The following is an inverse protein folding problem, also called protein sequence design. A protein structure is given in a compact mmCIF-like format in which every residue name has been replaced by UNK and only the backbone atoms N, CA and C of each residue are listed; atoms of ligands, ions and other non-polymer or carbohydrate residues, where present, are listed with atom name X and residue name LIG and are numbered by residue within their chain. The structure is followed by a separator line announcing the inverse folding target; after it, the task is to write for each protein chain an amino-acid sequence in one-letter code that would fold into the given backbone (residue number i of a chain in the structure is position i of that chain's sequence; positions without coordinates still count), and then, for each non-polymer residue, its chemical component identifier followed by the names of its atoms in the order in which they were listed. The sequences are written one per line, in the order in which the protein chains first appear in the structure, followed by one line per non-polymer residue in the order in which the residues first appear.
data_IF_178696093877
#
_entry.id   IF_178696093877
#
_cell.length_a   1.000
_cell.length_b   1.000
_cell.length_c   1.000
_cell.angle_alpha   90.00
_cell.angle_beta   90.00
_cell.angle_gamma   90.00
#
_symmetry.space_group_name_H-M   'P 1'
#
loop_
_entity.id
_entity.type
_entity.pdbx_description
1 polymer ?
#
# COMPACT_ATOMS: atom_id res chain seq x y z
N UNK A 1 17.27 10.67 13.05
CA UNK A 1 15.93 10.37 13.57
C UNK A 1 15.77 9.88 11.92
N UNK A 2 15.39 8.40 11.44
CA UNK A 2 14.87 7.84 10.49
C UNK A 2 13.72 9.10 9.83
N UNK A 3 14.03 9.04 7.90
CA UNK A 3 13.36 10.13 7.41
C UNK A 3 12.27 9.13 6.28
N UNK A 4 11.06 9.19 6.21
CA UNK A 4 10.54 8.43 5.62
C UNK A 4 10.03 9.01 4.40
N UNK A 5 9.79 8.87 3.27
CA UNK A 5 8.61 9.38 2.19
C UNK A 5 7.67 8.71 1.74
N UNK A 6 6.76 9.57 1.82
CA UNK A 6 5.25 8.79 1.64
C UNK A 6 4.59 9.67 0.28
N UNK A 7 4.56 8.58 -0.97
CA UNK A 7 4.43 9.45 -2.01
C UNK A 7 2.87 8.88 -2.42
N UNK A 8 2.29 9.97 -2.75
CA UNK A 8 0.69 10.05 -2.19
C UNK A 8 -0.02 9.85 -3.68
N UNK A 9 -1.28 8.98 -4.31
CA UNK A 9 -1.72 8.73 -5.62
C UNK A 9 -2.77 9.17 -5.06
N UNK A 10 -3.18 10.68 -5.05
CA UNK A 10 -4.38 11.38 -4.13
C UNK A 10 -5.08 12.26 -5.46
N UNK A 11 -6.00 13.07 -5.55
CA UNK A 11 -6.33 13.78 -6.30
C UNK A 11 -7.05 14.83 -4.70
N UNK A 12 -8.07 14.07 -4.70
CA UNK A 12 -9.02 14.65 -3.92
C UNK A 12 -8.52 15.75 -2.42
N UNK A 13 -8.34 16.36 -1.81
CA UNK A 13 -8.03 17.35 -0.60
C UNK A 13 -8.00 16.93 0.78
N UNK A 14 -9.90 16.25 1.00
CA UNK A 14 -9.72 15.28 1.88
C UNK A 14 -8.95 13.99 2.41
N UNK A 15 -9.02 13.43 1.12
CA UNK A 15 -8.26 12.29 1.04
C UNK A 15 -6.95 12.35 1.39
N UNK A 16 -6.27 13.34 0.78
CA UNK A 16 -4.63 14.08 0.64
C UNK A 16 -4.69 13.38 2.30
N UNK A 17 -5.35 14.88 2.78
CA UNK A 17 -5.69 14.92 4.46
C UNK A 17 -5.27 13.65 5.39
N UNK A 18 -6.64 12.64 4.70
CA UNK A 18 -6.73 11.70 5.98
C UNK A 18 -5.79 10.55 6.32
N UNK A 19 -4.99 10.51 4.66
CA UNK A 19 -3.94 9.37 4.50
C UNK A 19 -2.80 10.06 5.31
N UNK A 20 -2.37 11.09 4.77
CA UNK A 20 -1.47 11.90 5.79
C UNK A 20 -1.95 11.71 7.47
N UNK A 21 -2.83 11.96 7.83
CA UNK A 21 -3.00 11.77 8.96
C UNK A 21 -3.07 10.22 9.60
N UNK A 22 -3.53 9.27 9.10
CA UNK A 22 -3.04 7.94 8.86
C UNK A 22 -1.74 6.97 9.27
N UNK A 23 -1.12 7.69 8.10
CA UNK A 23 0.16 7.37 8.25
C UNK A 23 1.58 8.14 9.21
N UNK A 24 0.89 9.30 9.64
CA UNK A 24 1.41 10.14 10.74
C UNK A 24 1.42 9.33 12.12
N UNK A 25 -0.02 8.40 12.67
CA UNK A 25 -0.19 7.61 13.34
C UNK A 25 0.38 6.83 13.30
N UNK A 26 0.34 5.94 12.20
CA UNK A 26 1.19 4.96 12.38
C UNK A 26 2.46 4.70 11.99
N UNK A 27 3.36 5.71 11.91
CA UNK A 27 4.75 5.91 12.08
C UNK A 27 4.75 6.45 13.43
N UNK A 28 4.02 7.48 14.30
CA UNK A 28 4.36 8.01 15.16
C UNK A 28 5.61 8.89 15.86
N UNK A 29 6.85 8.21 16.23
CA UNK A 29 7.90 8.90 16.89
C UNK A 29 8.89 7.93 15.77
N UNK A 30 8.70 6.94 15.70
CA UNK A 30 9.58 6.23 14.72
C UNK A 30 10.42 6.99 13.76
N UNK A 31 9.36 7.75 13.28
CA UNK A 31 10.75 8.23 11.84
C UNK A 31 10.09 9.73 11.39
N UNK A 32 10.42 10.67 11.04
CA UNK A 32 9.79 11.78 10.18
C UNK A 32 9.70 11.04 8.61
N UNK A 33 8.45 11.89 9.01
CA UNK A 33 7.32 11.32 7.67
C UNK A 33 6.88 12.93 6.75
N UNK A 34 7.37 12.51 5.64
CA UNK A 34 7.69 14.32 4.91
C UNK A 34 6.49 13.26 3.57
N UNK A 35 6.18 14.15 2.67
CA UNK A 35 4.65 13.76 1.97
C UNK A 35 5.12 14.28 0.37
N UNK A 36 5.09 13.71 -0.85
CA UNK A 36 5.40 13.98 -1.96
C UNK A 36 3.93 13.73 -2.82
N UNK A 37 3.37 14.84 -3.75
CA UNK A 37 2.34 13.93 -4.26
C UNK A 37 2.61 13.69 -5.64
N UNK A 38 2.36 11.94 -6.39
CA UNK A 38 2.43 11.70 -7.25
C UNK A 38 2.50 11.95 -8.53
N UNK A 39 1.23 13.03 -8.45
CA UNK A 39 0.41 14.54 -9.40
C UNK A 39 1.17 15.61 -9.57
N UNK A 40 2.84 15.92 -8.73
CA UNK A 40 3.13 16.92 -8.91
C UNK A 40 3.86 16.88 -10.09
N UNK A 41 3.37 18.16 -10.76
CA UNK A 41 4.14 17.75 -12.26
C UNK A 41 5.83 18.87 -12.49
N UNK A 42 5.77 19.22 -11.82
CA UNK A 42 7.28 20.60 -11.04
C UNK A 42 8.04 19.54 -10.67
N UNK A 43 8.08 18.29 -10.30
CA UNK A 43 8.95 17.44 -9.57
C UNK A 43 9.58 16.42 -11.65
N UNK A 44 10.98 16.66 -10.63
CA UNK A 44 11.87 16.01 -11.95
C UNK A 44 11.57 14.18 -11.97
N UNK A 45 10.57 13.84 -12.32
CA UNK A 45 10.45 12.28 -11.65
C UNK A 45 11.53 11.28 -12.71
N UNK A 46 12.13 12.21 -13.58
CA UNK A 46 13.55 11.58 -14.23
C UNK A 46 14.59 11.63 -13.31
N UNK A 47 14.49 12.13 -12.29
CA UNK A 47 15.78 12.04 -11.48
C UNK A 47 15.81 11.66 -9.59
N UNK A 48 14.99 10.31 -9.66
CA UNK A 48 14.83 9.77 -8.68
C UNK A 48 16.14 9.87 -7.42
N UNK A 49 17.32 9.82 -7.86
CA UNK A 49 18.16 10.20 -6.80
C UNK A 49 18.25 11.57 -5.97
N UNK A 50 18.06 12.53 -7.04
CA UNK A 50 17.66 13.98 -6.49
C UNK A 50 16.44 13.86 -5.33
N UNK A 51 15.96 13.06 -5.09
CA UNK A 51 14.44 13.19 -3.85
C UNK A 51 14.91 12.37 -3.15
N UNK A 52 15.34 10.96 -3.35
CA UNK A 52 15.30 9.49 -2.65
C UNK A 52 16.15 9.78 -2.03
N UNK A 53 17.57 9.97 -2.40
CA UNK A 53 19.02 10.16 -1.68
C UNK A 53 18.85 10.33 -0.17
N UNK A 54 17.73 11.06 0.08
CA UNK A 54 17.49 12.17 1.26
C UNK A 54 17.00 11.56 2.45
N UNK A 55 16.25 10.25 2.15
CA UNK A 55 15.48 8.85 2.83
C UNK A 55 16.11 7.91 2.99
N UNK A 56 15.54 7.64 4.41
CA UNK A 56 15.67 6.12 4.97
C UNK A 56 14.85 5.20 4.27
N UNK A 57 14.15 5.62 3.79
CA UNK A 57 12.78 4.24 2.76
C UNK A 57 11.52 5.26 2.32
N UNK A 58 10.74 4.44 1.70
CA UNK A 58 9.79 4.99 0.48
C UNK A 58 9.07 4.42 0.58
N UNK A 59 7.24 4.95 0.94
CA UNK A 59 6.23 4.62 1.17
C UNK A 59 5.45 5.19 -0.51
N UNK A 60 4.51 3.91 -1.39
CA UNK A 60 4.03 4.29 -2.24
C UNK A 60 2.69 3.77 -1.23
N UNK A 61 1.65 5.03 -0.87
CA UNK A 61 0.65 4.82 -0.66
C UNK A 61 -0.84 4.67 -1.45
N UNK A 62 -2.17 4.26 -1.16
CA UNK A 62 -2.69 3.87 -1.93
C UNK A 62 -3.58 4.89 -2.44
N UNK A 63 -5.23 4.49 -3.47
CA UNK A 63 -5.34 5.19 -3.97
C UNK A 63 -6.78 4.84 -4.23
N UNK A 64 -7.61 6.17 -3.81
CA UNK A 64 -9.23 6.20 -3.90
C UNK A 64 -10.30 6.43 -5.54
N UNK A 65 -8.56 7.64 -5.85
CA UNK A 65 -9.37 8.38 -6.96
C UNK A 65 -8.81 7.61 -8.04
N UNK A 66 -7.77 6.50 -8.33
CA UNK A 66 -6.93 6.25 -9.81
C UNK A 66 -7.58 4.54 -9.58
N UNK A 67 -7.66 4.03 -10.92
CA UNK A 67 -7.85 2.00 -10.72
C UNK A 67 -6.77 1.93 -11.98
N UNK A 68 -6.05 0.91 -11.98
CA UNK A 68 -5.05 0.51 -13.16
C UNK A 68 -6.12 0.28 -13.54
N UNK A 69 -7.59 -1.11 -13.38
CA UNK A 69 -8.57 -1.35 -14.20
C UNK A 69 -9.36 -0.75 -13.29
N UNK A 70 -9.97 -1.06 -12.41
CA UNK A 70 -11.76 -0.42 -11.72
C UNK A 70 -12.59 -0.95 -12.39
N UNK A 71 -12.55 -1.90 -13.39
CA UNK A 71 -14.00 -2.26 -14.16
C UNK A 71 -13.98 -1.31 -14.91
N UNK A 72 -13.16 0.01 -15.32
CA UNK A 72 -13.36 1.33 -16.36
C UNK A 72 -13.30 0.92 -17.76
N UNK A 73 -13.47 1.87 -18.69
CA UNK A 73 -13.02 1.96 -19.87
C UNK A 73 -11.76 2.30 -20.10
N UNK A 74 -11.06 2.12 -20.94
CA UNK A 74 -9.52 2.24 -21.02
C UNK A 74 -8.87 3.96 -21.15
N UNK A 75 -10.13 4.45 -21.58
CA UNK A 75 -10.33 6.22 -21.89
C UNK A 75 -10.72 6.86 -21.12
N UNK A 76 -10.87 6.22 -19.57
CA UNK A 76 -11.28 6.77 -17.92
C UNK A 76 -10.56 7.49 -18.05
N UNK A 77 -10.59 9.01 -17.49
CA UNK A 77 -9.78 9.50 -16.79
C UNK A 77 -8.90 8.94 -15.03
N UNK A 78 -9.36 8.34 -14.57
CA UNK A 78 -9.01 7.92 -13.14
C UNK A 78 -7.84 6.70 -13.92
N UNK A 79 -8.23 5.60 -15.19
CA UNK A 79 -7.20 5.00 -15.42
C UNK A 79 -6.17 5.97 -16.13
N UNK A 80 -6.40 6.68 -17.23
CA UNK A 80 -5.34 7.18 -17.40
C UNK A 80 -4.38 8.20 -16.51
N UNK A 81 -5.01 8.62 -15.82
CA UNK A 81 -4.05 9.30 -14.62
C UNK A 81 -3.40 8.08 -13.57
N UNK A 82 -4.06 6.75 -13.35
CA UNK A 82 -3.59 5.55 -13.16
C UNK A 82 -1.96 5.35 -13.38
N UNK A 83 -2.20 5.44 -15.11
CA UNK A 83 -1.12 4.99 -16.06
C UNK A 83 0.20 6.46 -16.09
N UNK A 84 -0.27 7.66 -15.84
CA UNK A 84 0.61 8.29 -15.66
C UNK A 84 1.51 8.22 -14.42
N UNK A 85 0.49 8.04 -13.43
CA UNK A 85 1.33 7.57 -11.91
C UNK A 85 2.49 6.89 -12.07
N UNK A 86 2.13 5.19 -12.26
CA UNK A 86 2.95 4.33 -12.50
C UNK A 86 4.17 4.80 -13.45
N UNK A 87 4.07 5.66 -14.62
CA UNK A 87 4.77 6.20 -15.20
C UNK A 87 6.12 6.83 -15.10
N UNK A 88 5.48 7.78 -13.88
CA UNK A 88 6.38 8.77 -13.27
C UNK A 88 7.06 7.72 -12.06
N UNK A 89 6.01 7.52 -11.18
CA UNK A 89 6.78 6.16 -10.06
C UNK A 89 7.93 5.66 -10.63
N UNK A 90 7.75 4.66 -11.71
CA UNK A 90 8.77 3.71 -12.34
C UNK A 90 10.11 3.81 -11.98
N UNK A 91 10.43 5.23 -12.02
CA UNK A 91 12.31 5.28 -12.34
C UNK A 91 12.15 5.54 -10.82
N UNK A 92 11.20 6.01 -9.76
CA UNK A 92 11.25 5.81 -8.08
C UNK A 92 11.76 4.83 -7.47
N UNK A 93 10.90 3.78 -7.94
CA UNK A 93 10.38 2.34 -7.54
C UNK A 93 11.81 1.47 -8.07
N UNK A 94 11.98 1.96 -9.59
CA UNK A 94 13.77 1.19 -10.25
C UNK A 94 14.40 1.30 -8.79
N UNK A 95 14.63 2.95 -8.67
CA UNK A 95 16.49 3.35 -8.46
C UNK A 95 16.20 3.09 -6.82
N UNK A 96 15.28 3.10 -5.90
CA UNK A 96 14.53 2.47 -4.69
C UNK A 96 15.38 1.09 -4.86
N UNK A 97 14.55 0.66 -5.42
CA UNK A 97 15.25 -1.70 -5.69
C UNK A 97 16.55 -1.37 -5.83
N UNK A 98 17.22 -0.86 -6.96
CA UNK A 98 18.85 -0.70 -6.95
C UNK A 98 19.90 -0.53 -6.11
N UNK A 99 19.07 0.97 -5.62
CA UNK A 99 19.61 1.33 -4.24
C UNK A 99 19.70 0.17 -2.89
N UNK A 100 18.68 -0.74 -3.25
CA UNK A 100 18.80 -1.66 -1.86
C UNK A 100 17.64 -0.32 -0.69
N UNK A 101 17.00 0.50 -1.11
CA UNK A 101 16.13 0.96 -0.13
C UNK A 101 14.54 0.43 0.23
N UNK A 102 14.79 0.82 1.52
CA UNK A 102 13.33 0.20 2.03
C UNK A 102 12.11 1.06 1.08
N UNK A 103 11.41 -0.58 0.95
CA UNK A 103 10.27 0.27 0.36
C UNK A 103 8.93 -0.45 0.68
N UNK A 104 8.19 0.52 0.55
CA UNK A 104 6.42 -0.04 1.33
C UNK A 104 5.73 0.11 0.34
N UNK A 105 4.74 -0.75 -0.18
CA UNK A 105 3.90 -0.62 -1.86
C UNK A 105 2.14 -0.81 -0.34
N UNK A 106 1.55 0.16 -0.64
CA UNK A 106 0.09 -0.37 0.14
C UNK A 106 -1.07 0.07 -0.75
N UNK A 107 -2.01 -0.72 -1.13
CA UNK A 107 -2.69 -0.50 -1.57
C UNK A 107 -2.72 -1.02 -3.25
N UNK A 108 -3.20 0.49 -3.98
CA UNK A 108 -2.74 1.27 -4.97
C UNK A 108 -1.04 0.98 -5.69
N UNK A 109 -0.04 1.12 -4.74
CA UNK A 109 1.19 0.67 -4.28
C UNK A 109 1.78 -0.22 -4.63
N UNK A 110 0.65 -1.32 -3.69
CA UNK A 110 1.07 -3.12 -3.84
C UNK A 110 0.90 -3.36 -5.25
N UNK A 111 -0.31 -2.34 -5.80
CA UNK A 111 -0.80 -2.93 -7.69
C UNK A 111 0.03 -2.41 -8.91
N UNK A 112 0.86 -1.50 -8.40
CA UNK A 112 1.77 -0.82 -9.46
C UNK A 112 3.14 -1.43 -9.03
N UNK A 113 3.80 -1.87 -8.26
CA UNK A 113 5.21 -2.35 -7.71
C UNK A 113 4.80 -3.71 -8.47
N UNK A 114 3.33 -4.42 -8.32
CA UNK A 114 3.87 -5.97 -8.90
C UNK A 114 3.60 -5.80 -10.59
N UNK A 115 2.99 -4.51 -10.87
CA UNK A 115 2.41 -4.88 -12.35
C UNK A 115 4.45 -4.24 -12.86
N UNK A 116 4.98 -3.57 -12.52
CA UNK A 116 6.07 -3.16 -12.63
C UNK A 116 7.19 -4.47 -12.87
N UNK A 117 7.41 -5.56 -11.77
CA UNK A 117 7.64 -6.77 -11.98
C UNK A 117 7.29 -7.82 -12.59
N UNK A 118 5.94 -7.58 -13.19
CA UNK A 118 5.53 -8.60 -14.12
C UNK A 118 4.13 -9.18 -14.24
N UNK A 119 3.56 -8.76 -12.42
CA UNK A 119 2.40 -9.43 -12.36
C UNK A 119 1.47 -9.00 -13.07
N UNK A 120 0.34 -9.15 -13.39
CA UNK A 120 -1.41 -8.92 -13.78
C UNK A 120 -1.79 -8.59 -12.48
N UNK A 121 -2.39 -7.19 -12.94
CA UNK A 121 -3.37 -6.52 -11.94
C UNK A 121 -4.34 -6.57 -12.74
N UNK A 122 -5.67 -6.70 -12.26
CA UNK A 122 -7.38 -6.92 -13.05
C UNK A 122 -8.35 -6.30 -12.06
N UNK A 123 -9.27 -5.84 -12.58
CA UNK A 123 -10.69 -5.99 -11.60
C UNK A 123 -11.48 -7.25 -11.61
N UNK A 124 -10.60 -7.41 -10.76
CA UNK A 124 -11.54 -9.38 -10.60
C UNK A 124 -12.65 -9.11 -9.09
N UNK A 125 -13.39 -9.83 -9.36
CA UNK A 125 -14.78 -9.89 -8.66
C UNK A 125 -14.80 -10.33 -7.54
N UNK A 126 -13.75 -11.34 -7.62
CA UNK A 126 -14.16 -12.68 -6.47
C UNK A 126 -13.07 -11.83 -5.81
N UNK A 127 -11.98 -11.40 -5.98
CA UNK A 127 -10.85 -10.64 -5.46
C UNK A 127 -11.14 -9.37 -4.42
N UNK A 128 -12.30 -8.73 -5.35
CA UNK A 128 -12.53 -6.99 -4.80
C UNK A 128 -13.19 -7.33 -3.47
N UNK A 129 -12.80 -6.50 -2.85
CA UNK A 129 -12.77 -6.22 -1.54
C UNK A 129 -13.13 -5.05 -1.10
N UNK A 130 -14.28 -4.59 0.35
CA UNK A 130 -14.23 -3.50 1.12
C UNK A 130 -14.21 -4.40 2.08
N UNK A 131 -14.16 -3.68 3.79
CA UNK A 131 -14.13 -3.92 4.86
C UNK A 131 -12.92 -4.69 5.81
N UNK A 132 -13.25 -5.45 6.28
CA UNK A 132 -12.31 -6.38 7.92
C UNK A 132 -12.10 -7.89 7.05
N UNK A 133 -11.27 -8.31 6.50
CA UNK A 133 -11.09 -9.87 6.11
C UNK A 133 -9.40 -10.13 6.99
N UNK A 134 -9.68 -11.50 6.92
CA UNK A 134 -8.84 -12.11 7.00
C UNK A 134 -7.55 -12.43 6.53
N UNK A 135 -6.17 -12.27 6.69
CA UNK A 135 -4.81 -12.19 6.45
C UNK A 135 -4.18 -13.60 6.87
N UNK A 136 -3.73 -14.41 5.64
CA UNK A 136 -3.19 -15.78 6.53
C UNK A 136 -1.71 -15.45 5.59
N UNK A 137 -0.31 -15.88 7.00
CA UNK A 137 0.88 -15.86 6.74
C UNK A 137 0.89 -17.36 5.84
N UNK A 138 1.72 -17.00 4.88
CA UNK A 138 2.32 -18.65 4.24
C UNK A 138 3.52 -18.60 5.13
N UNK A 139 4.20 -20.24 5.07
CA UNK A 139 5.13 -20.67 5.44
C UNK A 139 6.45 -19.59 5.13
N UNK A 140 6.25 -18.94 3.91
CA UNK A 140 7.30 -17.80 3.79
C UNK A 140 7.00 -16.44 4.62
N UNK A 141 5.83 -16.44 4.80
CA UNK A 141 5.61 -15.09 5.76
C UNK A 141 5.45 -15.54 7.58
N UNK A 142 5.48 -16.65 7.62
CA UNK A 142 5.63 -17.09 8.78
C UNK A 142 7.57 -16.90 9.01
N UNK A 143 8.14 -17.24 8.20
CA UNK A 143 9.49 -17.02 8.49
C UNK A 143 10.20 -15.69 7.93
N UNK A 144 9.14 -15.05 7.87
CA UNK A 144 9.72 -13.99 7.25
C UNK A 144 10.08 -12.60 8.64
N UNK A 145 11.24 -12.03 8.60
CA UNK A 145 11.50 -10.90 10.02
C UNK A 145 10.97 -9.86 9.86
N UNK A 146 9.44 -9.39 8.78
CA UNK A 146 8.99 -8.71 9.24
C UNK A 146 7.55 -9.22 10.28
N UNK A 147 7.19 -10.28 9.87
CA UNK A 147 6.22 -11.20 10.91
C UNK A 147 6.64 -11.90 12.13
N UNK A 148 8.09 -11.34 12.42
CA UNK A 148 8.57 -11.97 13.43
C UNK A 148 7.16 -11.82 15.19
N UNK A 149 7.03 -12.60 15.61
CA UNK A 149 5.78 -12.56 16.58
C UNK A 149 4.69 -12.48 16.38
N UNK A 150 4.32 -12.26 15.02
CA UNK A 150 3.00 -12.20 14.70
C UNK A 150 2.21 -13.17 14.41
N UNK A 151 1.06 -13.44 15.03
CA UNK A 151 -0.10 -14.34 14.67
C UNK A 151 -0.12 -14.97 13.05
N UNK A 152 -0.02 -16.35 13.19
CA UNK A 152 -0.83 -16.95 11.45
C UNK A 152 -1.66 -16.47 10.95
N UNK A 153 -2.82 -15.83 11.54
CA UNK A 153 -3.78 -14.97 10.58
C UNK A 153 -4.39 -13.87 11.67
N UNK A 154 -4.58 -12.85 11.03
CA UNK A 154 -5.01 -11.65 11.58
C UNK A 154 -5.84 -11.35 11.12
N UNK A 155 -6.94 -10.19 11.07
CA UNK A 155 -7.56 -9.31 10.64
C UNK A 155 -7.21 -7.94 10.10
N UNK A 156 -6.89 -7.54 9.06
CA UNK A 156 -6.59 -6.34 8.55
C UNK A 156 -8.24 -5.54 7.58
N UNK A 157 -7.97 -4.30 7.06
CA UNK A 157 -8.67 -3.35 6.26
C UNK A 157 -8.39 -3.60 5.05
N UNK A 158 -9.38 -3.88 4.03
CA UNK A 158 -9.56 -3.72 2.37
C UNK A 158 -10.18 -2.93 1.94
N UNK A 159 -9.94 -2.05 0.80
CA UNK A 159 -10.55 -1.15 -0.15
C UNK A 159 -10.06 -1.02 -1.22
N UNK A 160 -10.34 -2.24 -2.18
CA UNK A 160 -9.99 -2.31 -2.91
C UNK A 160 -10.91 -3.15 -4.53
N UNK A 161 -10.48 -2.20 -5.92
CA UNK A 161 -11.61 -3.10 -6.80
C UNK A 161 -10.26 -4.00 -7.55
N UNK A 162 -9.44 -3.19 -7.78
CA UNK A 162 -8.68 -4.22 -8.62
C UNK A 162 -7.84 -5.11 -7.81
N UNK A 163 -6.98 -5.83 -7.81
CA UNK A 163 -6.18 -7.16 -7.56
C UNK A 163 -5.21 -7.48 -8.28
N UNK A 164 -3.94 -8.29 -7.71
CA UNK A 164 -2.99 -8.84 -8.66
C UNK A 164 -3.59 -10.43 -8.77
N UNK A 165 -3.02 -10.35 -9.92
CA UNK A 165 -4.35 -11.67 -10.11
C UNK A 165 -3.00 -12.66 -10.93
N UNK A 166 -1.51 -12.70 -11.10
CA UNK A 166 -0.60 -13.33 -11.12
C UNK A 166 0.40 -12.73 -10.60
N UNK A 167 1.62 -13.80 -10.05
CA UNK A 167 2.08 -13.58 -8.81
C UNK A 167 3.21 -12.18 -9.33
N UNK A 168 4.41 -11.98 -9.01
CA UNK A 168 5.22 -11.00 -9.81
C UNK A 168 6.43 -11.57 -9.56
N UNK A 169 7.19 -11.73 -11.07
CA UNK A 169 8.50 -12.42 -11.03
C UNK A 169 9.46 -12.12 -9.85
N UNK A 170 10.32 -12.61 -9.67
CA UNK A 170 10.60 -12.51 -8.19
C UNK A 170 10.50 -12.17 -6.85
N UNK A 171 8.88 -12.07 -6.65
CA UNK A 171 8.58 -12.17 -5.03
C UNK A 171 8.50 -13.21 -4.09
N UNK A 172 8.26 -12.61 -3.32
CA UNK A 172 7.95 -14.25 -2.48
C UNK A 172 6.09 -13.67 -1.77
N UNK A 173 5.50 -14.62 -1.51
CA UNK A 173 4.10 -14.36 -1.37
C UNK A 173 4.26 -15.01 0.58
N UNK A 174 3.92 -13.64 0.73
CA UNK A 174 4.24 -13.43 2.38
C UNK A 174 2.70 -13.93 3.03
N UNK A 175 1.27 -13.51 2.72
CA UNK A 175 -0.18 -13.93 3.20
C UNK A 175 -0.92 -13.59 1.92
N UNK A 176 -1.54 -14.55 2.20
CA UNK A 176 -3.16 -14.85 1.19
C UNK A 176 -4.26 -14.64 2.08
N UNK A 177 -5.31 -14.24 1.34
CA UNK A 177 -6.99 -14.53 2.02
C UNK A 177 -7.67 -15.21 1.32
N UNK A 178 -8.89 -15.46 1.65
CA UNK A 178 -9.95 -16.02 1.56
C UNK A 178 -10.28 -15.65 0.41
N UNK A 179 -10.33 -14.40 -0.39
CA UNK A 179 -10.13 -13.80 -1.56
C UNK A 179 -9.66 -12.15 -1.98
N UNK A 180 -8.30 -12.60 -1.32
CA UNK A 180 -7.12 -11.86 -1.95
C UNK A 180 -5.95 -12.77 -2.12
N UNK A 181 -5.69 -13.18 -2.92
CA UNK A 181 -4.54 -14.22 -3.20
C UNK A 181 -3.08 -13.78 -2.99
N UNK A 182 -3.06 -12.60 -3.21
CA UNK A 182 -1.31 -12.22 -3.14
C UNK A 182 -1.86 -10.84 -1.82
N UNK A 183 -2.26 -11.09 -0.75
CA UNK A 183 -2.25 -9.91 0.53
C UNK A 183 -1.13 -9.34 0.99
N UNK A 184 0.02 -10.30 0.50
CA UNK A 184 1.62 -9.48 1.31
C UNK A 184 2.30 -10.03 0.47
N UNK A 185 3.23 -9.36 -0.42
CA UNK A 185 4.90 -10.30 -1.28
C UNK A 185 5.99 -9.01 -0.49
N UNK A 186 7.11 -9.66 -0.76
CA UNK A 186 8.36 -9.19 -0.83
C UNK A 186 9.09 -9.07 -1.87
N UNK A 187 9.79 -8.47 -2.43
CA UNK A 187 10.76 -8.49 -3.24
C UNK A 187 11.96 -8.04 -2.61
N UNK A 188 13.48 -8.52 -2.69
CA UNK A 188 14.31 -9.03 -2.41
C UNK A 188 14.35 -9.02 -1.06
N UNK A 189 15.56 -7.78 -0.35
CA UNK A 189 15.19 -7.91 0.72
C UNK A 189 14.38 -7.43 2.21
N UNK A 190 14.23 -6.02 1.20
CA UNK A 190 13.51 -4.34 2.16
C UNK A 190 12.20 -3.86 1.29
N UNK A 191 11.90 -4.45 0.28
CA UNK A 191 10.83 -4.41 -0.39
C UNK A 191 9.82 -5.09 -0.21
N UNK A 192 8.56 -4.74 0.89
CA UNK A 192 7.11 -5.16 1.33
C UNK A 192 5.87 -4.39 0.25
N UNK A 193 4.87 -5.17 0.32
CA UNK A 193 3.94 -4.43 0.15
C UNK A 193 2.62 -5.55 0.29
N UNK A 194 1.43 -4.51 1.00
CA UNK A 194 0.01 -4.98 1.08
C UNK A 194 -0.87 -4.49 0.01
N UNK A 195 -1.86 -5.32 -0.04
CA UNK A 195 -3.12 -5.05 -0.78
C UNK A 195 -4.19 -4.21 0.07
N UNK A 196 -4.15 -4.44 1.73
CA UNK A 196 -4.81 -4.31 2.60
C UNK A 196 -4.16 -3.06 2.87
N UNK A 197 -4.89 -2.40 4.22
CA UNK A 197 -4.43 -0.77 4.89
C UNK A 197 -3.98 -1.01 5.95
N UNK A 198 -3.18 -1.48 6.53
CA UNK A 198 -2.29 -1.32 7.78
C UNK A 198 -2.24 0.16 8.48
N UNK A 199 -2.30 1.14 7.44
CA UNK A 199 -2.74 2.53 8.07
C UNK A 199 -3.36 2.83 8.59
N UNK A 200 -5.39 2.10 8.09
CA UNK A 200 -6.81 2.54 8.96
C UNK A 200 -6.87 2.12 9.66
N UNK A 201 -7.70 2.65 10.79
CA UNK A 201 -8.23 2.04 12.19
C UNK A 201 -9.69 1.68 12.18
N UNK A 202 -10.02 1.15 12.90
CA UNK A 202 -11.54 0.34 12.81
C UNK A 202 -12.26 1.56 12.63
N UNK A 203 -12.39 2.60 13.15
CA UNK A 203 -13.46 4.08 13.52
C UNK A 203 -13.47 4.80 12.79
N UNK A 204 -12.45 4.94 11.89
CA UNK A 204 -12.19 6.39 10.75
C UNK A 204 -12.41 5.46 9.40
N UNK A 205 -12.12 4.05 9.58
CA UNK A 205 -12.87 3.22 8.66
C UNK A 205 -14.41 3.07 8.15
N UNK A 206 -14.88 2.57 9.05
CA UNK A 206 -16.04 2.68 9.50
C UNK A 206 -16.92 3.87 9.29
N UNK A 207 -16.62 4.69 9.69
CA UNK A 207 -17.13 5.92 9.32
C UNK A 207 -17.15 6.80 7.60
N UNK A 208 -15.92 6.02 6.97
CA UNK A 208 -15.96 6.43 5.54
C UNK A 208 -16.63 5.58 4.73
N UNK A 209 -16.84 4.50 4.94
CA UNK A 209 -17.68 2.95 4.45
C UNK A 209 -18.70 3.95 4.25
N UNK A 210 -19.52 4.43 5.34
CA UNK A 210 -20.47 5.24 5.54
C UNK A 210 -20.93 6.56 4.20
N UNK A 211 -20.11 7.11 4.61
CA UNK A 211 -20.08 8.96 4.12
C UNK A 211 -19.75 8.21 2.50
N UNK A 212 -18.72 7.65 1.82
CA UNK A 212 -18.31 7.49 0.68
C UNK A 212 -19.38 6.39 -0.28
N UNK A 213 -19.90 5.82 0.36
CA UNK A 213 -21.04 4.97 0.05
C UNK A 213 -20.74 3.82 -0.64
N UNK A 214 -19.43 3.27 -0.34
CA UNK A 214 -18.79 1.67 -0.44
C UNK A 214 -19.75 0.49 0.10
N UNK A 215 -20.67 0.81 0.78
CA UNK A 215 -21.36 -0.28 0.84
C UNK A 215 -22.64 -0.24 0.27
N UNK A 216 -23.56 -1.75 -0.56
CA UNK A 216 -24.57 -1.59 -0.39
C UNK A 216 -25.35 -1.04 0.51
N UNK A 217 -26.37 -0.90 -0.44
CA UNK A 217 -27.89 -0.72 0.03
C UNK A 217 -28.15 -1.21 1.36
N UNK A 218 -28.78 -0.97 2.72
CA UNK A 218 -28.85 -1.26 3.94
C UNK A 218 -28.17 -2.23 4.58
N UNK A 219 -26.65 -2.07 4.10
CA UNK A 219 -25.36 -2.58 5.04
C UNK A 219 -25.05 -2.15 6.04
N UNK A 220 -24.75 -1.89 6.72
CA UNK A 220 -24.43 -1.28 7.78
C UNK A 220 -22.97 -1.33 8.43
N UNK A 221 -21.95 -0.34 8.57
CA UNK A 221 -20.45 -0.48 8.36
C UNK A 221 -20.05 -1.86 9.41
N UNK A 222 -20.94 -1.46 10.67
CA UNK A 222 -20.50 -2.15 11.93
C UNK A 222 -20.33 -3.66 11.55
N UNK A 223 -21.14 -4.22 10.55
CA UNK A 223 -21.52 -5.35 10.02
C UNK A 223 -20.32 -5.72 9.36
N UNK A 224 -19.42 -5.07 8.59
CA UNK A 224 -18.33 -5.54 7.41
C UNK A 224 -17.28 -4.72 7.89
N UNK A 225 -17.11 -4.01 9.25
CA UNK A 225 -15.70 -3.63 9.78
C UNK A 225 -15.54 -4.19 11.06
N UNK A 226 -14.27 -4.29 11.18
CA UNK A 226 -13.98 -4.67 12.68
C UNK A 226 -12.18 -4.67 13.00
N UNK A 227 -12.08 -4.52 14.51
CA UNK A 227 -10.71 -3.97 14.67
C UNK A 227 -9.56 -4.63 14.01
N UNK A 228 -8.33 -4.00 13.88
CA UNK A 228 -7.30 -5.03 13.46
C UNK A 228 -6.18 -4.32 13.88
N UNK A 229 -6.11 -4.49 14.92
CA UNK A 229 -4.93 -4.28 15.95
C UNK A 229 -3.62 -4.53 15.90
N UNK A 230 -3.67 -6.03 15.30
CA UNK A 230 -2.40 -6.67 14.74
C UNK A 230 -1.81 -6.10 13.21
N UNK A 231 -2.64 -5.81 12.16
CA UNK A 231 -2.34 -5.50 11.11
C UNK A 231 -1.85 -4.22 11.16
N UNK A 232 -2.40 -2.85 12.19
CA UNK A 232 -1.77 -1.53 12.46
C UNK A 232 -0.88 -1.64 13.15
N UNK A 233 0.37 -2.56 13.32
CA UNK A 233 1.29 -2.25 14.02
C UNK A 233 2.61 -2.71 12.81
N UNK A 234 2.05 -2.84 11.17
CA UNK A 234 2.58 -3.41 10.29
C UNK A 234 3.69 -2.50 10.25
N UNK A 235 3.10 -0.95 10.16
CA UNK A 235 3.70 -0.13 9.44
C UNK A 235 4.93 0.42 10.63
N UNK A 236 5.23 0.50 11.89
CA UNK A 236 5.89 0.09 12.96
C UNK A 236 6.75 -0.97 12.87
N UNK A 237 6.28 -2.29 12.13
CA UNK A 237 7.15 -3.01 12.26
C UNK A 237 8.17 -3.20 11.35
N UNK A 238 7.71 -2.52 10.31
CA UNK A 238 8.96 -2.02 8.82
C UNK A 238 9.78 -1.10 9.22
N UNK A 239 9.23 0.20 9.97
CA UNK A 239 10.48 0.90 9.81
C UNK A 239 11.12 0.17 11.54
N UNK A 240 10.96 0.04 11.91
CA UNK A 240 11.68 -0.75 12.89
C UNK A 240 12.92 -1.76 13.08
N UNK A 241 12.09 -2.90 11.76
CA UNK A 241 12.71 -4.45 11.29
C UNK A 241 13.62 -4.38 10.16
N UNK A 242 13.16 -3.31 9.07
CA UNK A 242 13.57 -3.22 7.78
C UNK A 242 14.30 -1.60 7.34
N UNK A 243 13.63 -0.83 8.38
CA UNK A 243 14.59 0.51 7.59
C UNK A 243 15.54 0.51 8.52
N UNK A 244 16.69 0.77 7.91
CA UNK A 244 17.60 0.94 8.96
C UNK A 244 18.12 2.18 9.75
N UNK A 245 18.77 1.95 10.37
CA UNK A 245 19.11 3.49 11.56
C UNK A 245 19.76 4.43 10.63
N UNK A 246 18.89 5.36 10.88
CA UNK A 246 20.06 6.93 9.81
C UNK A 246 21.10 7.03 9.91
N UNK A 247 21.67 7.18 8.68
CA UNK A 247 23.28 7.22 8.17
C UNK A 247 23.22 8.45 9.05
N UNK A 248 24.44 8.22 10.20
CA UNK A 248 24.96 9.66 11.03
C UNK A 248 25.67 10.57 9.83
#
# INVERSE_FOLDING_TARGET
MKKILLIQSRQTPEMIHIEQENFRRAVGKLAELEFLSALDERLAWTMPDEVLSGYDGAIFGGSSDFDLHGGRREKDPARIMAAIILSRTRLFITYAFAQNLPVLGICFGHQIIAQMHGGVVESDLEQKKVGSHEVNLTPDGEGDPLFNGFPKSFVAQYGHKDSVTVLPSGSLLLADGRACKFSALRYGEKAYTFQFHPEVNYSKFAARLKEFGYLPEGVKPESVVRESPVASTLISAWIERVVPASRA
#
